data_IF_162672957946
#
_entry.id   IF_162672957946
#
_cell.length_a   1.000
_cell.length_b   1.000
_cell.length_c   1.000
_cell.angle_alpha   90.00
_cell.angle_beta   90.00
_cell.angle_gamma   90.00
#
_symmetry.space_group_name_H-M   'P 1'
#
loop_
_entity.id
_entity.type
_entity.pdbx_description
1 polymer ?
#
# COMPACT_ATOMS: atom_id res chain seq x y z
N UNK A 1 -13.13 -3.39 17.19
CA UNK A 1 -13.53 -2.73 15.91
C UNK A 1 -12.35 -3.69 15.01
N UNK A 2 -11.98 -4.19 14.25
CA UNK A 2 -11.23 -4.62 13.37
C UNK A 2 -11.41 -3.98 12.61
N UNK A 3 -10.00 -2.97 12.41
CA UNK A 3 -9.73 -1.98 10.86
C UNK A 3 -8.56 -2.17 9.49
N UNK A 4 -8.77 -2.42 8.92
CA UNK A 4 -8.48 -3.22 7.88
C UNK A 4 -7.55 -2.45 6.46
N UNK A 5 -6.61 -1.88 6.21
CA UNK A 5 -6.16 -1.70 5.59
C UNK A 5 -5.56 -2.58 4.33
N UNK A 6 -5.79 -2.03 3.04
CA UNK A 6 -5.72 -3.17 2.02
C UNK A 6 -4.85 -2.49 0.95
N UNK A 7 -3.40 -2.79 0.72
CA UNK A 7 -2.83 -1.59 -0.57
C UNK A 7 -2.66 -2.93 -1.67
N UNK A 8 -2.97 -2.15 -2.56
CA UNK A 8 -2.57 -2.92 -3.98
C UNK A 8 -1.48 -2.17 -4.32
N UNK A 9 -0.31 -2.44 -4.97
CA UNK A 9 0.81 -1.93 -6.34
C UNK A 9 1.02 -2.50 -7.37
N UNK A 10 1.23 -1.33 -8.26
CA UNK A 10 1.60 -2.10 -9.81
C UNK A 10 3.11 -0.87 -9.96
N UNK A 11 4.24 -1.47 -9.81
CA UNK A 11 5.50 -1.06 -10.39
C UNK A 11 5.95 -1.80 -12.32
N UNK A 12 4.93 -2.36 -12.80
CA UNK A 12 5.46 -3.21 -13.79
C UNK A 12 5.69 -2.19 -14.97
N UNK A 13 5.22 -1.47 -15.09
CA UNK A 13 5.58 -0.17 -15.83
C UNK A 13 7.09 0.72 -15.67
N UNK A 14 8.15 0.52 -16.97
CA UNK A 14 9.37 1.32 -16.49
C UNK A 14 9.18 2.54 -17.41
N UNK A 15 8.01 3.28 -17.62
CA UNK A 15 8.05 4.06 -17.68
C UNK A 15 7.38 5.17 -16.80
N UNK A 16 8.03 5.08 -15.82
CA UNK A 16 8.10 5.96 -14.36
C UNK A 16 6.92 6.72 -13.51
N UNK A 17 5.74 6.27 -13.54
CA UNK A 17 4.60 5.98 -12.77
C UNK A 17 3.88 4.63 -11.99
N UNK A 18 4.77 4.34 -11.38
CA UNK A 18 4.12 3.09 -10.58
C UNK A 18 2.98 3.80 -9.55
N UNK A 19 2.02 3.05 -9.28
CA UNK A 19 0.99 3.41 -8.00
C UNK A 19 0.98 2.44 -7.13
N UNK A 20 0.27 2.91 -5.98
CA UNK A 20 -0.04 2.62 -5.01
C UNK A 20 -1.45 2.70 -4.13
N UNK A 21 -2.31 1.96 -4.63
CA UNK A 21 -4.05 2.38 -3.90
C UNK A 21 -4.00 1.69 -2.55
N UNK A 22 -4.66 2.45 -1.81
CA UNK A 22 -5.18 1.75 -0.37
C UNK A 22 -6.74 2.08 -0.48
N UNK A 23 -6.95 0.92 -0.33
CA UNK A 23 -8.21 0.42 0.64
C UNK A 23 -8.60 0.27 1.98
N UNK A 24 -9.94 0.35 2.04
CA UNK A 24 -9.98 0.51 3.44
C UNK A 24 -11.37 -0.69 3.34
N UNK A 25 -11.05 -1.87 4.41
CA UNK A 25 -11.91 -2.96 4.25
C UNK A 25 -12.52 -2.82 5.72
N UNK A 26 -14.13 -2.84 5.54
CA UNK A 26 -15.13 -2.53 7.32
C UNK A 26 -15.46 -4.19 6.75
N UNK A 27 -16.02 -4.35 8.06
CA UNK A 27 -17.04 -5.57 8.18
C UNK A 27 -18.11 -5.57 7.44
N UNK A 28 -18.35 -6.51 6.30
CA UNK A 28 -19.36 -7.05 5.50
C UNK A 28 -19.79 -5.32 4.84
N UNK A 29 -18.83 -5.15 4.55
CA UNK A 29 -18.63 -3.84 3.26
C UNK A 29 -17.44 -4.04 2.11
N UNK A 30 -17.64 -3.48 1.12
CA UNK A 30 -17.03 -3.68 -0.02
C UNK A 30 -15.58 -2.87 0.20
N UNK A 31 -14.49 -3.42 -0.31
CA UNK A 31 -13.19 -2.47 0.02
C UNK A 31 -13.65 -0.94 -0.69
N UNK A 32 -13.68 0.32 0.08
CA UNK A 32 -13.29 1.39 -0.07
C UNK A 32 -12.33 2.28 -0.67
N UNK A 33 -11.59 2.70 -1.50
CA UNK A 33 -10.78 3.22 -2.08
C UNK A 33 -10.72 4.55 -1.41
N UNK A 34 -9.80 4.61 -0.66
CA UNK A 34 -9.18 5.94 0.29
C UNK A 34 -8.09 6.63 -0.11
N UNK A 35 -6.80 6.23 -0.72
CA UNK A 35 -6.48 6.66 -1.41
C UNK A 35 -5.17 6.17 -2.47
N UNK A 36 -4.59 7.18 -3.01
CA UNK A 36 -3.48 6.78 -4.39
C UNK A 36 -2.37 7.54 -4.17
N UNK A 37 -1.54 7.00 -4.40
CA UNK A 37 -0.18 7.36 -4.42
C UNK A 37 0.76 7.10 -5.75
N UNK A 38 1.60 7.97 -6.46
CA UNK A 38 2.12 7.72 -7.84
C UNK A 38 3.47 8.06 -7.87
N UNK A 39 4.29 7.38 -8.53
CA UNK A 39 5.57 7.67 -9.20
C UNK A 39 6.52 7.27 -7.83
N UNK A 40 7.75 8.24 -7.76
CA UNK A 40 8.87 8.38 -6.91
C UNK A 40 8.27 7.73 -5.19
N UNK A 41 6.54 8.33 -4.69
CA UNK A 41 6.68 8.29 -3.81
C UNK A 41 5.71 7.44 -3.32
N UNK A 42 4.79 6.68 -4.27
CA UNK A 42 4.72 5.30 -4.00
C UNK A 42 5.46 3.98 -4.07
N UNK A 43 6.59 4.23 -4.95
CA UNK A 43 8.10 2.97 -4.53
C UNK A 43 8.33 3.26 -3.13
N UNK A 44 8.39 4.23 -2.41
CA UNK A 44 9.46 4.51 -1.07
C UNK A 44 8.08 4.20 -0.16
N UNK A 45 7.18 4.05 -0.24
CA UNK A 45 5.88 3.96 0.65
C UNK A 45 5.80 2.77 0.67
N UNK A 46 5.52 1.71 -0.55
CA UNK A 46 5.36 0.28 -0.84
C UNK A 46 6.99 -0.04 0.14
N UNK A 47 8.22 0.63 -0.26
CA UNK A 47 9.75 -0.09 0.76
C UNK A 47 9.00 -0.48 2.30
N UNK A 48 8.96 0.97 2.55
CA UNK A 48 8.21 1.25 4.11
C UNK A 48 7.63 0.42 4.75
N UNK A 49 6.94 -0.17 3.78
CA UNK A 49 5.20 -0.97 4.56
C UNK A 49 5.92 -2.31 4.41
N UNK A 50 6.96 -3.08 3.14
CA UNK A 50 7.53 -4.60 3.16
C UNK A 50 8.43 -4.32 3.57
N UNK A 51 9.43 -3.66 4.64
CA UNK A 51 10.93 -3.78 4.57
C UNK A 51 10.72 -3.61 6.43
N UNK A 52 11.27 -5.13 7.07
CA UNK A 52 11.25 -5.16 7.87
C UNK A 52 11.59 -4.42 9.04
N UNK A 53 11.78 -3.66 9.97
CA UNK A 53 12.70 -3.14 10.61
C UNK A 53 13.79 -3.84 10.94
N UNK A 54 14.91 -3.86 10.70
CA UNK A 54 16.32 -4.63 11.66
C UNK A 54 16.27 -4.22 13.07
N UNK A 55 15.82 -5.57 13.64
CA UNK A 55 15.52 -5.74 15.16
C UNK A 55 14.47 -5.26 15.15
N UNK A 56 13.03 -5.61 15.13
CA UNK A 56 11.93 -5.61 15.06
C UNK A 56 11.52 -7.69 15.61
N UNK A 57 11.93 -8.11 16.25
CA UNK A 57 11.27 -9.63 16.97
C UNK A 57 11.42 -10.60 15.64
N UNK A 58 12.52 -11.87 16.23
CA UNK A 58 12.33 -13.23 15.96
C UNK A 58 10.82 -13.69 16.33
#
# INVERSE_FOLDING_TARGET
MVDSILIGVDFSNNDDIGCLIVGRKRMNQSVEIINAFQGKEAKELYEKLVTPKKGGRK
#
